data_IF_734245078900
#
_entry.id   IF_734245078900
#
_cell.length_a   1.000
_cell.length_b   1.000
_cell.length_c   1.000
_cell.angle_alpha   90.00
_cell.angle_beta   90.00
_cell.angle_gamma   90.00
#
_symmetry.space_group_name_H-M   'P 1'
#
loop_
_entity.id
_entity.type
_entity.pdbx_description
1 polymer ?
#
# COMPACT_ATOMS: atom_id res chain seq x y z
N UNK A 1 -7.73 -11.35 -8.61
CA UNK A 1 -6.74 -10.72 -7.84
C UNK A 1 -4.96 -10.93 -8.18
N UNK A 2 -4.84 -11.34 -9.17
CA UNK A 2 -4.02 -11.82 -9.52
C UNK A 2 -2.96 -13.21 -9.25
N UNK A 3 -1.66 -13.33 -9.59
CA UNK A 3 -0.52 -14.64 -9.05
C UNK A 3 0.71 -13.61 -8.08
N UNK A 4 0.86 -12.24 -7.94
CA UNK A 4 1.54 -11.62 -7.31
C UNK A 4 1.00 -10.88 -6.03
N UNK A 5 0.84 -11.39 -5.12
CA UNK A 5 0.48 -10.74 -4.03
C UNK A 5 1.49 -10.96 -2.94
N UNK A 6 1.82 -9.32 -2.46
CA UNK A 6 2.70 -9.51 -1.38
C UNK A 6 2.73 -8.31 -0.13
N UNK A 7 2.29 -8.73 1.06
CA UNK A 7 2.05 -8.51 2.25
C UNK A 7 1.05 -7.72 2.23
N UNK A 8 -0.27 -8.75 2.41
CA UNK A 8 -1.53 -8.16 2.23
C UNK A 8 -2.12 -8.00 3.77
N UNK A 9 -2.43 -6.68 3.70
CA UNK A 9 -2.75 -6.23 5.04
C UNK A 9 -4.99 -6.23 4.90
N UNK A 10 -5.35 -6.45 5.70
CA UNK A 10 -7.04 -6.32 5.46
C UNK A 10 -7.70 -5.14 6.94
N UNK A 11 -8.72 -4.62 6.57
CA UNK A 11 -9.38 -4.00 7.80
C UNK A 11 -10.77 -4.37 7.68
N UNK A 12 -11.27 -3.72 8.29
CA UNK A 12 -12.72 -3.81 8.07
C UNK A 12 -13.00 -2.13 7.92
N UNK A 13 -13.81 -1.61 7.23
CA UNK A 13 -14.08 -0.35 6.83
C UNK A 13 -14.81 0.13 7.66
N UNK A 14 -14.27 1.06 8.57
CA UNK A 14 -14.76 2.13 9.76
C UNK A 14 -16.58 2.86 9.25
N UNK A 15 -17.08 2.84 10.36
CA UNK A 15 -18.61 3.03 10.36
C UNK A 15 -18.96 5.02 10.19
N UNK A 16 -17.23 5.71 10.41
CA UNK A 16 -17.56 6.96 9.42
C UNK A 16 -17.28 7.67 8.06
N UNK A 17 -16.76 6.01 7.32
CA UNK A 17 -16.95 5.81 6.01
C UNK A 17 -17.61 6.34 5.50
N UNK A 18 -18.12 7.22 4.37
CA UNK A 18 -19.13 7.51 3.93
C UNK A 18 -19.60 6.24 2.11
N UNK A 19 -20.46 5.65 2.07
CA UNK A 19 -20.20 5.41 0.74
C UNK A 19 -19.45 4.26 0.30
N UNK A 20 -18.91 3.61 1.57
CA UNK A 20 -17.71 2.04 1.24
C UNK A 20 -17.93 1.41 0.10
N UNK A 21 -16.98 0.93 -0.46
CA UNK A 21 -17.07 0.18 -1.74
C UNK A 21 -17.54 -1.69 -1.18
N UNK A 22 -17.11 -1.78 0.07
CA UNK A 22 -17.57 -2.91 0.74
C UNK A 22 -17.55 -2.81 2.57
N UNK A 23 -17.20 -3.88 2.66
CA UNK A 23 -17.45 -3.63 4.31
C UNK A 23 -15.85 -4.24 5.12
N UNK A 24 -15.09 -4.35 3.78
CA UNK A 24 -14.28 -5.21 4.18
C UNK A 24 -12.81 -4.41 2.93
N UNK A 25 -12.00 -3.99 3.37
CA UNK A 25 -10.68 -3.74 2.36
C UNK A 25 -9.44 -4.54 2.66
N UNK A 26 -8.94 -5.41 1.57
CA UNK A 26 -7.88 -5.94 1.48
C UNK A 26 -6.64 -4.97 0.64
N UNK A 27 -5.91 -4.76 1.59
CA UNK A 27 -4.52 -4.10 0.87
C UNK A 27 -3.28 -5.05 0.40
N UNK A 28 -2.36 -4.61 -0.77
CA UNK A 28 -1.62 -5.72 -1.05
C UNK A 28 -0.99 -4.74 -2.25
N UNK A 29 0.46 -5.65 -2.41
CA UNK A 29 1.11 -4.77 -3.55
C UNK A 29 1.83 -6.43 -4.29
N UNK A 30 2.44 -6.04 -5.38
CA UNK A 30 3.16 -6.40 -6.35
C UNK A 30 4.81 -6.78 -5.65
N UNK A 31 5.47 -7.60 -5.78
CA UNK A 31 6.91 -7.62 -5.64
C UNK A 31 8.11 -6.43 -6.16
N UNK A 32 7.38 -5.78 -7.14
CA UNK A 32 7.80 -4.68 -8.23
C UNK A 32 6.70 -4.01 -8.26
N UNK A 33 5.92 -3.56 -7.44
CA UNK A 33 4.94 -2.82 -7.52
C UNK A 33 5.17 -1.25 -7.28
N UNK A 34 4.03 -0.51 -8.43
CA UNK A 34 4.50 1.00 -8.24
C UNK A 34 3.17 1.56 -7.88
N UNK A 35 2.42 0.52 -7.15
CA UNK A 35 1.44 1.22 -6.70
C UNK A 35 0.62 0.24 -5.57
N UNK A 36 0.35 0.39 -4.46
CA UNK A 36 -0.85 -0.12 -3.52
C UNK A 36 -2.04 -0.60 -4.25
N UNK A 37 -2.43 -1.88 -4.45
CA UNK A 37 -3.74 -2.39 -4.68
C UNK A 37 -4.48 -2.64 -3.29
N UNK A 38 -5.56 -2.54 -3.55
CA UNK A 38 -6.98 -2.88 -3.31
C UNK A 38 -7.88 -3.76 -3.45
N UNK A 39 -8.50 -4.65 -2.84
CA UNK A 39 -10.06 -5.18 -3.20
C UNK A 39 -11.14 -4.90 -1.93
N UNK A 40 -12.25 -4.90 -2.49
CA UNK A 40 -13.29 -5.04 -1.09
C UNK A 40 -14.44 -5.99 -1.52
N UNK A 41 -14.36 -6.58 -0.28
CA UNK A 41 -16.20 -7.15 -0.01
C UNK A 41 -16.85 -7.06 0.65
N UNK A 42 -17.77 -7.52 1.10
CA UNK A 42 -18.88 -7.74 2.27
C UNK A 42 -18.64 -8.41 3.24
N UNK A 43 -17.92 -9.79 3.21
CA UNK A 43 -17.64 -10.69 3.88
C UNK A 43 -16.07 -10.95 3.71
N UNK A 44 -15.54 -11.61 4.81
CA UNK A 44 -14.45 -12.02 5.16
C UNK A 44 -13.36 -12.76 3.66
N UNK A 45 -14.61 -13.80 3.97
CA UNK A 45 -14.48 -14.64 2.57
C UNK A 45 -14.54 -14.29 1.26
N UNK A 46 -14.98 -13.22 1.09
CA UNK A 46 -15.05 -12.68 -0.07
C UNK A 46 -17.08 -13.21 -0.35
N UNK A 47 -17.19 -13.06 -1.78
CA UNK A 47 -15.96 -13.02 -3.00
C UNK A 47 -15.30 -11.55 -2.81
N UNK A 48 -14.44 -11.24 -3.54
CA UNK A 48 -13.44 -9.95 -3.54
C UNK A 48 -13.59 -9.37 -4.64
N UNK A 49 -13.76 -8.29 -4.91
CA UNK A 49 -13.22 -7.33 -6.05
C UNK A 49 -12.44 -6.45 -6.17
N UNK A 50 -11.50 -6.59 -7.25
CA UNK A 50 -10.64 -5.44 -7.48
C UNK A 50 -10.30 -4.20 -7.56
N UNK A 51 -9.90 -3.31 -6.44
CA UNK A 51 -10.66 -1.33 -6.59
C UNK A 51 -9.48 -1.30 -8.32
N UNK A 52 -9.39 -1.51 -9.15
CA UNK A 52 -8.86 -0.84 -10.19
C UNK A 52 -7.36 0.19 -10.25
N UNK A 53 -8.09 1.26 -9.72
CA UNK A 53 -7.26 2.54 -9.45
C UNK A 53 -5.75 2.05 -8.55
N UNK A 54 -6.20 1.89 -7.34
CA UNK A 54 -5.20 1.39 -6.26
C UNK A 54 -5.12 2.88 -5.50
N UNK A 55 -4.75 2.62 -4.44
CA UNK A 55 -5.08 3.35 -3.16
C UNK A 55 -3.67 4.56 -2.80
N UNK A 56 -2.52 3.80 -3.26
CA UNK A 56 -1.40 4.87 -3.24
C UNK A 56 -0.15 5.09 -4.06
N UNK A 57 0.11 5.55 -4.88
CA UNK A 57 1.35 5.39 -5.75
C UNK A 57 2.51 5.86 -5.50
N UNK A 58 3.67 4.83 -6.09
CA UNK A 58 4.79 4.98 -5.85
C UNK A 58 5.50 6.64 -5.50
N UNK A 59 4.97 7.30 -6.74
CA UNK A 59 5.51 9.17 -6.49
C UNK A 59 4.50 9.69 -5.58
N UNK A 60 3.29 9.62 -5.01
CA UNK A 60 2.65 10.11 -4.04
C UNK A 60 3.20 9.51 -2.67
N UNK A 61 4.52 8.78 -2.12
CA UNK A 61 4.65 7.88 -1.33
C UNK A 61 5.76 8.60 -0.55
N UNK A 62 6.53 9.57 -1.43
CA UNK A 62 7.52 9.92 -0.87
C UNK A 62 8.83 9.26 -1.42
N UNK A 63 9.11 7.68 -1.66
CA UNK A 63 9.97 6.79 -2.06
C UNK A 63 10.74 7.49 -3.35
N UNK A 64 11.98 7.40 -3.80
CA UNK A 64 12.32 7.92 -5.46
C UNK A 64 11.28 6.53 -6.19
N UNK A 65 11.13 7.68 -7.20
CA UNK A 65 10.64 6.84 -8.43
C UNK A 65 11.43 6.15 -9.11
N UNK A 66 12.52 6.09 -9.02
CA UNK A 66 13.88 5.83 -10.26
C UNK A 66 14.63 5.68 -9.67
N UNK A 67 16.00 4.33 -9.46
CA UNK A 67 16.94 4.28 -9.23
C UNK A 67 18.17 4.90 -9.81
N UNK A 68 18.94 6.18 -9.45
CA UNK A 68 20.11 4.81 -8.60
C UNK A 68 20.19 5.54 -7.29
N UNK A 69 18.77 6.37 -6.93
CA UNK A 69 18.53 6.70 -5.39
C UNK A 69 18.70 5.50 -4.13
N UNK A 70 17.87 4.00 -5.00
CA UNK A 70 17.70 2.86 -4.45
C UNK A 70 19.17 2.12 -4.98
N UNK A 71 20.28 2.27 -5.48
CA UNK A 71 21.00 1.40 -5.48
C UNK A 71 21.83 0.74 -4.26
N UNK A 72 22.02 -0.64 -4.19
CA UNK A 72 22.81 -1.12 -3.48
C UNK A 72 24.25 -0.74 -2.93
N UNK A 73 24.49 -1.31 -2.27
CA UNK A 73 26.27 -0.99 -1.95
C UNK A 73 27.06 -1.55 -2.77
N UNK A 74 28.15 -1.14 -3.31
CA UNK A 74 29.28 -1.44 -4.37
C UNK A 74 29.70 -3.45 -4.42
N UNK A 75 29.26 -3.62 -5.71
CA UNK A 75 29.76 -5.37 -5.30
C UNK A 75 28.49 -6.54 -5.18
N UNK A 76 27.44 -5.52 -5.42
CA UNK A 76 26.14 -6.42 -4.94
C UNK A 76 25.83 -6.68 -6.45
N UNK A 77 24.98 -7.84 -6.90
CA UNK A 77 24.20 -7.30 -8.12
C UNK A 77 22.58 -8.14 -8.10
N UNK A 78 22.31 -7.53 -7.22
CA UNK A 78 20.70 -7.69 -6.91
C UNK A 78 19.85 -6.84 -8.03
N UNK A 79 19.41 -7.11 -8.42
CA UNK A 79 18.23 -6.03 -9.87
C UNK A 79 17.66 -5.01 -8.57
N UNK A 80 18.22 -3.51 -9.07
CA UNK A 80 17.37 -2.45 -8.93
C UNK A 80 16.39 -1.85 -9.46
N UNK A 81 15.43 -1.81 -8.43
CA UNK A 81 14.13 -1.18 -8.96
C UNK A 81 13.43 -0.50 -7.97
N UNK A 82 12.75 0.89 -8.46
CA UNK A 82 12.03 1.81 -7.57
C UNK A 82 10.35 0.68 -7.07
N UNK A 83 9.80 1.01 -6.15
CA UNK A 83 9.13 0.05 -5.48
C UNK A 83 8.19 0.77 -4.31
N UNK A 84 7.04 0.16 -3.95
CA UNK A 84 6.34 0.22 -3.01
C UNK A 84 5.65 -1.22 -2.59
N UNK A 85 6.00 -1.59 -1.13
CA UNK A 85 5.33 -2.94 -1.03
C UNK A 85 5.12 -2.82 0.51
N UNK A 86 4.31 -4.09 0.81
CA UNK A 86 4.19 -4.74 2.03
C UNK A 86 3.53 -3.52 2.83
N UNK A 87 1.86 -3.48 2.24
CA UNK A 87 1.48 -2.47 3.06
C UNK A 87 0.68 -3.03 4.74
N UNK A 88 0.54 -2.30 5.69
CA UNK A 88 0.41 -2.29 6.84
C UNK A 88 -0.75 -1.21 7.37
N UNK A 89 -2.28 -1.66 7.40
CA UNK A 89 -2.95 -0.67 7.43
C UNK A 89 -3.59 -0.92 8.69
N UNK A 90 -3.66 0.04 9.51
CA UNK A 90 -4.76 0.50 10.40
C UNK A 90 -5.73 1.12 11.07
N UNK A 91 -6.28 1.09 11.47
CA UNK A 91 -8.01 1.86 11.65
C UNK A 91 -7.48 2.60 13.03
N UNK A 92 -7.72 3.94 13.22
CA UNK A 92 -7.47 4.57 14.27
C UNK A 92 -8.73 5.60 14.13
N UNK A 93 -9.52 4.90 15.32
CA UNK A 93 -10.79 5.42 15.51
C UNK A 93 -10.62 6.96 16.31
N UNK A 94 -9.68 6.80 17.55
CA UNK A 94 -8.99 8.06 18.08
C UNK A 94 -9.13 9.19 17.06
N UNK A 95 -8.49 9.19 15.73
CA UNK A 95 -8.11 9.80 14.93
C UNK A 95 -9.27 10.33 13.95
N UNK A 96 -10.26 9.42 13.27
CA UNK A 96 -10.80 8.92 12.21
C UNK A 96 -10.10 9.36 11.28
N UNK A 97 -9.28 8.43 11.29
CA UNK A 97 -8.07 8.42 9.98
C UNK A 97 -7.93 6.39 9.78
N UNK A 98 -7.22 6.54 8.95
CA UNK A 98 -6.82 4.79 8.50
C UNK A 98 -5.32 5.09 8.08
N UNK A 99 -4.39 4.59 8.89
CA UNK A 99 -3.04 4.42 8.72
C UNK A 99 -2.29 3.33 8.19
N UNK A 100 -1.44 3.58 6.78
CA UNK A 100 -0.72 3.00 6.41
C UNK A 100 0.61 3.02 6.31
N UNK A 101 1.47 1.99 6.67
CA UNK A 101 2.51 1.69 6.27
C UNK A 101 3.00 1.00 5.29
N UNK A 102 4.20 1.81 4.24
CA UNK A 102 4.67 0.91 3.37
C UNK A 102 6.03 0.99 3.51
N UNK A 103 6.68 0.03 2.56
CA UNK A 103 8.13 -0.04 2.25
C UNK A 103 8.54 0.24 1.30
N UNK A 104 9.40 0.58 0.89
CA UNK A 104 10.28 0.93 -0.55
C UNK A 104 11.43 1.26 0.02
N UNK A 105 12.33 1.44 -1.43
CA UNK A 105 13.80 2.09 -1.49
C UNK A 105 14.26 3.29 -1.63
N UNK A 106 14.84 3.33 -0.70
CA UNK A 106 15.66 4.95 -0.68
C UNK A 106 16.96 4.63 -0.12
N UNK A 107 18.24 5.38 -1.10
CA UNK A 107 20.00 5.32 -1.00
C UNK A 107 19.90 3.96 -0.73
N UNK A 108 19.88 2.96 -1.02
CA UNK A 108 20.43 1.46 -1.58
C UNK A 108 19.58 0.69 -0.27
N UNK A 109 18.68 1.15 0.73
CA UNK A 109 18.08 0.43 2.37
C UNK A 109 16.65 0.08 1.60
N UNK A 110 15.99 -0.38 2.59
CA UNK A 110 14.61 -0.36 2.61
C UNK A 110 14.38 0.56 4.19
N UNK A 111 12.70 1.41 3.58
CA UNK A 111 12.49 1.96 5.12
C UNK A 111 11.04 2.06 4.49
N UNK A 112 10.43 2.05 6.22
CA UNK A 112 9.14 2.23 6.06
C UNK A 112 8.71 3.63 6.38
N UNK A 113 7.73 4.26 5.22
CA UNK A 113 6.88 5.53 5.13
C UNK A 113 5.53 5.04 5.25
N UNK A 114 4.97 6.27 6.19
CA UNK A 114 3.38 6.55 6.37
C UNK A 114 2.71 7.15 5.50
N UNK A 115 1.40 6.45 5.42
CA UNK A 115 0.30 7.41 4.38
C UNK A 115 -0.62 7.20 5.46
N UNK A 116 -1.54 8.36 5.05
CA UNK A 116 -2.73 8.70 5.79
C UNK A 116 -4.28 9.02 4.87
N UNK A 117 -5.25 7.94 5.41
CA UNK A 117 -6.63 8.02 4.46
C UNK A 117 -7.91 8.38 5.46
N UNK A 118 -8.70 8.99 4.63
CA UNK A 118 -10.10 9.15 6.23
C UNK A 118 -11.39 8.34 5.22
N UNK A 119 -11.08 7.64 4.00
CA UNK A 119 -11.80 7.13 3.25
C UNK A 119 -11.19 5.83 2.87
N UNK A 120 -10.14 5.19 3.45
CA UNK A 120 -9.36 4.11 3.29
C UNK A 120 -8.91 3.44 1.61
N UNK A 121 -9.41 4.89 0.49
CA UNK A 121 -9.29 4.58 -0.34
C UNK A 121 -8.09 5.90 -1.56
N UNK A 122 -8.05 7.13 -0.37
CA UNK A 122 -7.00 8.21 -1.04
C UNK A 122 -6.30 8.02 0.19
N UNK A 123 -5.16 7.37 -0.32
CA UNK A 123 -4.24 8.05 1.05
C UNK A 123 -2.95 8.66 0.10
N UNK A 124 -2.63 9.62 1.09
CA UNK A 124 -1.26 10.58 1.17
C UNK A 124 -0.58 10.26 2.22
N UNK A 125 0.69 10.70 1.03
CA UNK A 125 2.44 10.37 1.79
C UNK A 125 2.52 11.37 2.77
N UNK A 126 3.22 10.46 3.91
CA UNK A 126 3.50 11.87 4.70
C UNK A 126 5.11 11.72 4.98
#
# INVERSE_FOLDING_TARGET
MGRNIQGPSMIRVPDWVENPLGDYYLYFADHRGEYIRMAYADEVTGPWTVYSPGTLKLEDSFFPTSCPPCSLAPGRTAALYAHIASPDVHVREDLGQIVMYVHGRDVGQQFTRLAISTDGINFEGR
#
